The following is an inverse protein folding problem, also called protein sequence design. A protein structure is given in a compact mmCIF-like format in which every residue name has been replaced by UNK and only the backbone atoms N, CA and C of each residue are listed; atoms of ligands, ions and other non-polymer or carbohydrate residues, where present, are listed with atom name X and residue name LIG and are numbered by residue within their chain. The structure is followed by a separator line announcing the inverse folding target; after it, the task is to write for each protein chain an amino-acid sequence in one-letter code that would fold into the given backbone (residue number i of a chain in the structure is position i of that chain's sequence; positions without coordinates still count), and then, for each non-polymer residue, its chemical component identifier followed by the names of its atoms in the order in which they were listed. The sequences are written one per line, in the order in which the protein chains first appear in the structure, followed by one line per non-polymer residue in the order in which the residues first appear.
data_IF_270771818262
#
_entry.id   IF_270771818262
#
_cell.length_a   1.000
_cell.length_b   1.000
_cell.length_c   1.000
_cell.angle_alpha   90.00
_cell.angle_beta   90.00
_cell.angle_gamma   90.00
#
_symmetry.space_group_name_H-M   'P 1'
#
loop_
_entity.id
_entity.type
_entity.pdbx_description
1 polymer ?
#
# COMPACT_ATOMS: atom_id res chain seq x y z
N UNK A 1 -12.17 -24.64 -19.73
CA UNK A 1 -10.70 -25.23 -19.31
C UNK A 1 -10.21 -24.02 -18.59
N UNK A 2 -10.96 -24.13 -17.03
CA UNK A 2 -10.34 -22.73 -16.33
C UNK A 2 -8.92 -22.71 -16.41
N UNK A 3 -8.65 -21.68 -16.55
CA UNK A 3 -7.23 -21.13 -16.49
C UNK A 3 -6.24 -20.92 -15.63
N UNK A 4 -5.62 -21.67 -14.51
CA UNK A 4 -5.62 -22.09 -13.67
C UNK A 4 -4.34 -21.16 -13.17
N UNK A 5 -3.70 -20.71 -14.22
CA UNK A 5 -2.35 -19.52 -14.08
C UNK A 5 -3.61 -17.96 -13.35
N UNK A 6 -4.64 -17.57 -14.33
CA UNK A 6 -5.48 -16.89 -14.19
C UNK A 6 -5.89 -16.58 -12.26
N UNK A 7 -6.01 -17.85 -11.51
CA UNK A 7 -6.53 -18.06 -10.35
C UNK A 7 -5.64 -18.40 -9.30
N UNK A 8 -4.44 -18.25 -9.59
CA UNK A 8 -3.48 -18.18 -8.68
C UNK A 8 -2.60 -16.78 -9.01
N UNK A 9 -2.82 -16.31 -9.91
CA UNK A 9 -2.81 -14.18 -10.33
C UNK A 9 -3.90 -13.69 -9.24
N UNK A 10 -5.20 -14.14 -9.11
CA UNK A 10 -5.56 -13.44 -8.82
C UNK A 10 -5.94 -13.64 -7.14
N UNK A 11 -5.40 -14.82 -6.45
CA UNK A 11 -5.20 -15.52 -5.00
C UNK A 11 -4.02 -14.68 -4.64
N UNK A 12 -3.19 -14.82 -5.49
CA UNK A 12 -1.59 -13.93 -5.09
C UNK A 12 -1.91 -12.41 -4.67
N UNK A 13 -2.66 -11.81 -5.77
CA UNK A 13 -3.09 -10.69 -5.66
C UNK A 13 -3.73 -10.43 -4.46
N UNK A 14 -5.07 -10.98 -3.73
CA UNK A 14 -5.72 -10.91 -2.81
C UNK A 14 -4.73 -11.02 -1.01
N UNK A 15 -4.11 -11.93 -1.58
CA UNK A 15 -2.50 -12.77 -0.23
C UNK A 15 -1.75 -11.37 0.01
N UNK A 16 -1.20 -10.68 -0.66
CA UNK A 16 -0.46 -9.66 -1.16
C UNK A 16 -1.15 -7.99 -0.60
N UNK A 17 -3.05 -8.02 -1.08
CA UNK A 17 -3.41 -6.97 -0.52
C UNK A 17 -3.77 -7.20 1.07
N UNK A 18 -4.05 -8.73 1.63
CA UNK A 18 -3.98 -8.49 2.70
C UNK A 18 -3.11 -8.37 3.58
N UNK A 19 -1.77 -9.13 3.49
CA UNK A 19 -0.46 -8.67 3.76
C UNK A 19 -0.59 -6.97 4.20
N UNK A 20 -0.85 -6.34 2.95
CA UNK A 20 -0.51 -4.87 3.23
C UNK A 20 -1.48 -4.09 3.92
N UNK A 21 -3.06 -5.02 3.98
CA UNK A 21 -4.00 -4.17 4.91
C UNK A 21 -3.52 -4.98 6.34
N UNK A 22 -3.12 -5.73 6.62
CA UNK A 22 -2.56 -6.07 7.96
C UNK A 22 -1.29 -4.96 8.70
N UNK A 23 -0.57 -4.49 7.22
CA UNK A 23 0.39 -3.23 7.82
C UNK A 23 -0.05 -1.84 7.78
N UNK A 24 -1.32 -1.43 6.94
CA UNK A 24 -1.87 -0.20 6.64
C UNK A 24 -2.82 -0.20 8.45
N UNK A 25 -3.41 -1.19 9.05
CA UNK A 25 -4.55 -1.36 10.01
C UNK A 25 -3.88 -0.66 11.37
N UNK A 26 -2.31 -1.00 11.69
CA UNK A 26 -1.91 -0.73 12.77
C UNK A 26 -1.46 0.81 12.53
N UNK A 27 -0.96 1.23 11.16
CA UNK A 27 -0.86 2.59 10.87
C UNK A 27 -2.08 3.79 11.37
N UNK A 28 -3.36 3.33 10.77
CA UNK A 28 -4.34 3.79 10.86
C UNK A 28 -4.70 3.44 12.46
N UNK A 29 -4.76 3.07 12.96
CA UNK A 29 -4.78 2.80 14.37
C UNK A 29 -3.85 4.29 15.34
N UNK A 30 -2.85 4.11 15.55
CA UNK A 30 -2.21 4.92 15.50
C UNK A 30 -2.46 6.28 15.26
N UNK A 31 -2.29 6.43 13.80
CA UNK A 31 -3.06 8.15 14.00
C UNK A 31 -3.91 8.42 13.70
N UNK A 32 -5.21 7.43 13.70
CA UNK A 32 -6.14 7.99 14.62
C UNK A 32 -6.31 8.23 16.18
N UNK A 33 -5.78 7.50 16.88
CA UNK A 33 -5.47 8.13 18.63
C UNK A 33 -4.65 9.18 18.79
N UNK A 34 -3.47 9.50 17.77
CA UNK A 34 -2.75 10.36 17.43
C UNK A 34 -3.40 11.58 16.84
N UNK A 35 -4.64 11.64 16.19
CA UNK A 35 -5.62 12.84 15.82
C UNK A 35 -4.74 12.95 14.05
N UNK A 36 -3.95 12.77 13.75
CA UNK A 36 -2.70 12.83 12.55
C UNK A 36 -3.57 13.00 11.62
N UNK A 37 -4.66 14.10 11.53
CA UNK A 37 -5.43 13.76 10.59
C UNK A 37 -5.06 13.81 9.15
N UNK A 38 -3.59 14.69 8.84
CA UNK A 38 -2.80 14.63 7.66
C UNK A 38 -2.49 12.97 6.60
N UNK A 39 -1.87 12.16 7.75
CA UNK A 39 -1.53 10.71 7.30
C UNK A 39 -2.44 9.77 7.18
N UNK A 40 -3.96 10.21 7.91
CA UNK A 40 -5.26 9.32 7.77
C UNK A 40 -5.77 10.13 6.46
N UNK A 41 -5.45 11.14 5.74
CA UNK A 41 -6.29 11.60 4.76
C UNK A 41 -5.43 11.18 3.55
N UNK A 42 -4.08 11.01 3.53
CA UNK A 42 -3.24 10.04 2.28
C UNK A 42 -3.35 9.00 2.54
N UNK A 43 -3.99 8.42 3.85
CA UNK A 43 -4.06 6.53 3.91
C UNK A 43 -5.77 6.15 3.42
N UNK A 44 -6.45 7.21 3.70
CA UNK A 44 -8.21 7.09 3.41
C UNK A 44 -8.43 6.91 2.22
N UNK A 45 -7.20 7.84 1.05
CA UNK A 45 -7.60 8.27 -0.63
C UNK A 45 -7.16 7.31 -0.86
N UNK A 46 -6.82 6.04 -0.27
CA UNK A 46 -5.95 4.69 -1.32
C UNK A 46 -7.51 3.81 -0.66
N UNK A 47 -8.18 4.13 0.28
CA UNK A 47 -8.56 2.94 1.56
C UNK A 47 -10.25 3.10 1.41
N UNK A 48 -11.10 1.94 1.20
CA UNK A 48 -10.49 0.84 1.07
C UNK A 48 -9.83 0.44 0.21
N UNK A 49 -8.77 -0.62 0.03
CA UNK A 49 -7.22 -0.78 -0.94
C UNK A 49 -8.34 -1.34 -2.18
N UNK A 50 -8.85 -0.06 -2.60
CA UNK A 50 -9.13 -0.36 -4.52
C UNK A 50 -7.85 -0.45 -5.45
N UNK A 51 -6.67 -0.07 -5.14
CA UNK A 51 -5.52 -0.54 -6.10
C UNK A 51 -4.01 -0.24 -5.46
N UNK A 52 -3.40 -1.31 -5.15
CA UNK A 52 -2.24 -1.48 -4.71
C UNK A 52 -1.59 -0.07 -5.08
N UNK A 53 -1.44 0.32 -6.63
CA UNK A 53 -0.76 1.13 -7.02
C UNK A 53 -1.27 3.11 -6.15
N UNK A 54 -2.60 3.13 -6.17
CA UNK A 54 -3.13 4.29 -5.58
C UNK A 54 -2.76 4.57 -3.89
N UNK A 55 -2.61 3.07 -3.17
CA UNK A 55 -1.60 3.47 -2.23
C UNK A 55 -0.89 3.92 -1.41
N UNK A 56 0.40 2.77 -2.34
CA UNK A 56 1.64 3.70 -2.94
C UNK A 56 2.29 5.00 -3.38
N UNK A 57 1.27 5.54 -4.40
CA UNK A 57 1.04 6.39 -4.56
C UNK A 57 1.14 7.70 -3.46
N UNK A 58 -0.21 7.69 -2.65
CA UNK A 58 -0.38 7.83 -1.65
C UNK A 58 0.14 8.44 -0.46
N UNK A 59 1.08 6.95 -0.21
CA UNK A 59 2.52 6.81 1.03
C UNK A 59 3.90 7.68 0.51
N UNK A 60 3.81 7.31 -0.93
CA UNK A 60 5.28 7.98 -1.27
C UNK A 60 4.62 9.44 -1.65
N UNK A 61 3.94 10.15 -1.81
CA UNK A 61 3.17 11.37 -1.70
C UNK A 61 3.25 11.92 -0.49
N UNK A 62 2.45 11.01 0.83
CA UNK A 62 3.23 11.14 2.30
C UNK A 62 4.42 11.82 2.68
N UNK A 63 5.65 11.02 2.25
CA UNK A 63 6.91 10.75 2.74
C UNK A 63 7.23 11.77 2.17
N UNK A 64 7.20 12.63 0.88
CA UNK A 64 7.63 13.35 0.10
C UNK A 64 7.40 14.75 0.67
N UNK A 65 6.09 15.01 0.56
CA UNK A 65 5.47 16.20 0.90
C UNK A 65 5.49 16.71 2.77
N UNK A 66 5.21 15.52 3.98
CA UNK A 66 4.71 15.97 4.97
C UNK A 66 5.68 14.68 5.52
N UNK A 67 7.17 14.39 5.74
CA UNK A 67 7.60 13.12 6.53
C UNK A 67 7.60 13.60 7.82
N UNK A 68 7.29 14.26 8.64
CA UNK A 68 7.40 15.59 10.16
C UNK A 68 6.47 15.18 10.68
N UNK A 69 5.16 14.58 9.57
CA UNK A 69 3.82 14.11 10.55
C UNK A 69 4.12 12.43 11.09
N UNK A 70 5.31 11.76 10.77
CA UNK A 70 5.64 10.94 10.89
C UNK A 70 6.25 10.36 12.26
N UNK A 71 6.30 9.90 12.70
CA UNK A 71 7.52 9.30 14.00
C UNK A 71 8.58 8.43 13.16
N UNK A 72 9.48 8.20 13.58
CA UNK A 72 10.48 6.98 12.82
C UNK A 72 10.05 5.48 12.92
N UNK A 73 9.25 5.18 13.96
CA UNK A 73 8.54 4.01 13.30
C UNK A 73 7.44 4.26 12.48
N UNK A 74 6.56 4.95 12.42
CA UNK A 74 5.59 5.00 11.63
C UNK A 74 6.26 5.57 10.12
N UNK A 75 6.98 5.71 10.10
CA UNK A 75 8.09 6.19 8.97
C UNK A 75 8.42 4.83 8.19
N UNK A 76 9.28 3.95 9.17
CA UNK A 76 9.34 2.33 9.32
C UNK A 76 8.72 1.85 8.29
N UNK A 77 7.33 1.74 8.85
CA UNK A 77 6.87 0.75 8.60
C UNK A 77 6.04 1.41 7.01
N UNK A 78 5.60 2.65 6.64
CA UNK A 78 5.52 3.12 5.58
C UNK A 78 6.42 2.55 4.47
N UNK A 79 7.88 2.87 4.81
CA UNK A 79 8.69 2.21 3.78
C UNK A 79 9.12 0.81 3.57
N UNK A 80 8.61 0.00 4.54
CA UNK A 80 8.47 -1.35 4.25
C UNK A 80 6.98 -1.75 3.79
N UNK A 81 5.98 -1.22 3.45
CA UNK A 81 4.78 -0.74 2.58
C UNK A 81 5.55 -0.49 1.33
N UNK A 82 5.90 0.27 1.16
CA UNK A 82 6.47 0.57 -0.53
C UNK A 82 7.41 -0.13 -1.06
N UNK A 83 8.34 -0.88 -0.27
CA UNK A 83 9.16 -2.07 -0.47
C UNK A 83 8.28 -2.85 -0.82
N UNK A 84 7.54 -3.17 -0.51
CA UNK A 84 6.90 -5.12 -0.60
C UNK A 84 5.82 -4.65 -1.82
N UNK A 85 5.29 -3.15 -2.12
CA UNK A 85 4.37 -2.76 -3.31
C UNK A 85 5.47 -2.63 -4.71
N UNK A 86 6.18 -2.16 -4.42
CA UNK A 86 7.48 -2.44 -5.70
C UNK A 86 7.23 -3.56 -6.64
N UNK A 87 7.90 -4.51 -5.72
CA UNK A 87 8.16 -5.71 -6.09
C UNK A 87 6.39 -6.36 -7.24
N UNK A 88 5.55 -5.58 -7.07
CA UNK A 88 4.21 -6.20 -7.48
C UNK A 88 4.09 -5.69 -8.89
N UNK A 89 4.49 -4.25 -9.04
CA UNK A 89 3.99 -3.47 -10.09
C UNK A 89 4.89 -3.62 -11.05
N UNK A 90 6.28 -4.64 -11.22
CA UNK A 90 7.15 -4.84 -11.75
C UNK A 90 6.66 -5.96 -13.08
N UNK A 91 5.41 -6.40 -12.60
CA UNK A 91 5.24 -7.62 -13.46
C UNK A 91 4.04 -7.64 -14.15
N UNK A 92 3.10 -5.91 -13.95
CA UNK A 92 2.01 -5.37 -14.77
C UNK A 92 2.77 -4.74 -16.21
N UNK A 93 4.50 -4.28 -15.91
CA UNK A 93 4.70 -3.74 -16.83
C UNK A 93 5.20 -4.19 -17.88
N UNK A 94 5.85 -5.15 -17.75
CA UNK A 94 6.01 -6.50 -19.13
C UNK A 94 5.04 -6.58 -20.11
N UNK A 95 3.38 -6.78 -19.66
CA UNK A 95 2.96 -7.37 -20.21
C UNK A 95 2.03 -6.61 -21.47
N UNK A 96 2.07 -5.10 -21.12
CA UNK A 96 2.05 -3.89 -22.37
C UNK A 96 3.08 -3.59 -22.78
N UNK A 97 4.36 -4.01 -23.16
CA UNK A 97 4.95 -3.92 -24.73
C UNK A 97 5.37 -4.87 -25.11
N UNK A 98 4.48 -5.89 -24.98
CA UNK A 98 5.29 -6.99 -26.38
C UNK A 98 4.11 -7.39 -27.13
#
# INVERSE_FOLDING_TARGET
MVDTSKIVDELVVDAQIDELERLCLPLFDRWCERKSVLPLAYLMSAWPIISLSRLLHALRALLQYHPQTLTPDEYQVVAQILRMGVHSVEEDAEHLVA
#
